data_IF_534357658106
#
_entry.id   IF_534357658106
#
_cell.length_a   1.000
_cell.length_b   1.000
_cell.length_c   1.000
_cell.angle_alpha   90.00
_cell.angle_beta   90.00
_cell.angle_gamma   90.00
#
_symmetry.space_group_name_H-M   'P 1'
#
loop_
_entity.id
_entity.type
_entity.pdbx_description
1 polymer ?
#
# COMPACT_ATOMS: atom_id res chain seq x y z
N UNK A 1 31.61 -5.11 -11.40
CA UNK A 1 31.17 -3.42 -11.19
C UNK A 1 30.12 -3.65 -9.75
N UNK A 2 30.82 -3.05 -8.79
CA UNK A 2 29.89 -2.74 -7.40
C UNK A 2 29.06 -1.71 -7.53
N UNK A 3 27.47 -2.66 -7.52
CA UNK A 3 26.25 -1.95 -7.47
C UNK A 3 25.96 -0.38 -6.19
N UNK A 4 26.57 -1.00 -5.34
CA UNK A 4 26.78 -0.32 -4.08
C UNK A 4 27.26 1.03 -4.57
N UNK A 5 28.08 1.20 -5.58
CA UNK A 5 28.68 3.17 -5.58
C UNK A 5 27.74 3.97 -6.24
N UNK A 6 26.83 3.59 -7.07
CA UNK A 6 25.57 4.20 -7.57
C UNK A 6 24.32 4.42 -6.42
N UNK A 7 24.28 3.85 -5.46
CA UNK A 7 23.46 3.96 -4.81
C UNK A 7 23.73 3.93 -3.47
N UNK A 8 24.85 4.68 -2.82
CA UNK A 8 25.06 4.59 -1.28
C UNK A 8 23.86 4.55 -0.39
N UNK A 9 22.59 5.25 -0.60
CA UNK A 9 21.46 5.63 0.10
C UNK A 9 20.81 4.16 0.40
N UNK A 10 20.41 3.52 -0.47
CA UNK A 10 19.72 2.19 -0.39
C UNK A 10 20.44 1.06 0.62
N UNK A 11 20.70 1.70 2.17
CA UNK A 11 20.88 0.85 3.00
C UNK A 11 19.52 0.45 3.55
N UNK A 12 18.98 -0.33 3.33
CA UNK A 12 17.75 -1.00 3.95
C UNK A 12 18.71 -1.91 5.78
N UNK A 13 19.48 -1.42 6.07
CA UNK A 13 19.28 -2.42 7.24
C UNK A 13 18.08 -3.13 7.78
N UNK A 14 18.39 -4.39 7.97
CA UNK A 14 17.37 -5.36 8.51
C UNK A 14 17.04 -4.99 10.67
N UNK A 15 16.64 -3.46 10.60
CA UNK A 15 16.56 -3.04 11.41
C UNK A 15 14.98 -3.71 12.70
N UNK A 16 14.45 -3.25 13.48
CA UNK A 16 13.11 -3.12 13.93
C UNK A 16 12.06 -2.56 13.24
N UNK A 17 12.46 -1.40 12.95
CA UNK A 17 11.43 -0.72 11.71
C UNK A 17 11.20 -0.83 10.63
N UNK A 18 12.48 -1.43 10.17
CA UNK A 18 11.66 -2.38 8.67
C UNK A 18 11.25 -3.49 8.93
N UNK A 19 11.33 -4.25 9.87
CA UNK A 19 10.57 -5.64 10.14
C UNK A 19 8.99 -5.07 10.54
N UNK A 20 9.08 -3.85 11.38
CA UNK A 20 7.96 -3.36 11.78
C UNK A 20 6.87 -3.02 10.26
N UNK A 21 7.44 -2.45 9.54
CA UNK A 21 6.93 -1.81 8.28
C UNK A 21 6.59 -3.06 7.27
N UNK A 22 7.73 -4.20 7.67
CA UNK A 22 7.08 -5.25 6.79
C UNK A 22 5.75 -5.78 6.89
N UNK A 23 6.06 -6.36 8.46
CA UNK A 23 5.15 -6.88 9.12
C UNK A 23 3.37 -6.67 8.63
N UNK A 24 3.76 -4.86 9.06
CA UNK A 24 2.89 -3.85 8.84
C UNK A 24 1.67 -4.06 7.50
N UNK A 25 2.61 -4.64 6.66
CA UNK A 25 2.23 -4.26 5.04
C UNK A 25 1.60 -5.75 5.20
N UNK A 26 2.33 -6.68 5.39
CA UNK A 26 1.50 -8.37 4.95
C UNK A 26 0.44 -8.26 6.05
N UNK A 27 0.22 -7.80 7.40
CA UNK A 27 -0.82 -8.06 7.92
C UNK A 27 -2.64 -6.70 7.33
N UNK A 28 -1.74 -5.96 6.68
CA UNK A 28 -2.21 -5.03 5.98
C UNK A 28 -3.21 -5.22 4.82
N UNK A 29 -2.60 -6.48 4.10
CA UNK A 29 -3.34 -6.98 2.79
C UNK A 29 -4.46 -7.49 2.96
N UNK A 30 -4.41 -8.72 3.71
CA UNK A 30 -5.71 -10.03 4.24
C UNK A 30 -6.79 -8.63 4.92
N UNK A 31 -6.57 -7.62 5.98
CA UNK A 31 -7.64 -6.49 6.12
C UNK A 31 -7.96 -5.65 5.14
N UNK A 32 -7.41 -5.03 4.57
CA UNK A 32 -7.63 -4.55 3.07
C UNK A 32 -8.42 -5.03 2.53
N UNK A 33 -7.63 -6.24 2.10
CA UNK A 33 -8.83 -7.06 0.88
C UNK A 33 -10.23 -6.95 1.62
N UNK A 34 -10.15 -8.30 2.81
CA UNK A 34 -11.45 -8.29 3.60
C UNK A 34 -12.56 -7.16 3.40
N UNK A 35 -11.95 -6.04 3.50
CA UNK A 35 -13.19 -5.12 3.65
C UNK A 35 -13.52 -4.14 2.07
N UNK A 36 -12.61 -4.63 0.86
CA UNK A 36 -12.67 -4.40 -0.33
C UNK A 36 -13.71 -4.95 -0.60
N UNK A 37 -13.25 -6.42 -0.33
CA UNK A 37 -14.35 -7.62 -0.86
C UNK A 37 -15.54 -7.41 -0.25
N UNK A 38 -16.01 -7.03 1.10
CA UNK A 38 -17.35 -6.63 1.16
C UNK A 38 -18.00 -5.05 0.82
N UNK A 39 -17.06 -4.36 0.64
CA UNK A 39 -17.57 -3.14 -0.46
C UNK A 39 -18.07 -3.46 -2.26
N UNK A 40 -17.14 -4.70 -2.70
CA UNK A 40 -17.11 -4.64 -4.07
C UNK A 40 -18.13 -5.34 -4.39
N UNK A 41 -18.14 -6.32 -3.54
CA UNK A 41 -19.42 -7.04 -3.64
C UNK A 41 -21.17 -6.46 -3.71
N UNK A 42 -20.61 -5.24 -3.26
CA UNK A 42 -22.05 -3.72 -3.80
C UNK A 42 -21.93 -3.65 -5.00
N UNK A 43 -20.72 -3.13 -5.61
CA UNK A 43 -20.43 -2.42 -6.40
C UNK A 43 -19.66 -3.05 -7.81
N UNK A 44 -19.24 -3.87 -7.93
CA UNK A 44 -18.89 -4.32 -9.06
C UNK A 44 -18.57 -5.77 -9.40
N UNK A 45 -18.84 -6.03 -10.93
CA UNK A 45 -18.26 -7.29 -11.49
C UNK A 45 -17.06 -8.11 -11.37
N UNK A 46 -16.31 -7.38 -11.17
CA UNK A 46 -15.03 -7.41 -11.72
C UNK A 46 -13.58 -7.19 -11.00
N UNK A 47 -13.89 -8.27 -9.83
CA UNK A 47 -13.03 -8.50 -8.94
C UNK A 47 -11.49 -8.07 -8.69
N UNK A 48 -10.92 -8.17 -9.98
CA UNK A 48 -9.37 -8.44 -10.16
C UNK A 48 -9.02 -7.05 -9.72
N UNK A 49 -10.07 -5.62 -10.08
CA UNK A 49 -9.30 -4.49 -10.48
C UNK A 49 -9.73 -3.69 -9.07
N UNK A 50 -10.32 -4.41 -8.28
CA UNK A 50 -10.00 -4.08 -6.83
C UNK A 50 -8.90 -4.49 -6.29
N UNK A 51 -8.93 -5.59 -6.43
CA UNK A 51 -7.76 -6.78 -5.45
C UNK A 51 -6.20 -5.92 -6.29
N UNK A 52 -6.12 -5.58 -7.02
CA UNK A 52 -5.14 -5.12 -7.54
C UNK A 52 -4.84 -3.34 -7.33
N UNK A 53 -5.62 -2.95 -7.40
CA UNK A 53 -6.05 -1.49 -6.64
C UNK A 53 -5.75 -1.42 -5.23
N UNK A 54 -5.97 -2.39 -3.90
CA UNK A 54 -5.99 -2.48 -2.97
C UNK A 54 -4.12 -2.86 -2.33
N UNK A 55 -3.56 -3.65 -3.81
CA UNK A 55 -2.29 -4.03 -3.90
C UNK A 55 -1.80 -2.94 -4.11
N UNK A 56 -1.78 -2.01 -4.70
CA UNK A 56 -1.12 -0.85 -5.25
C UNK A 56 -0.85 0.33 -4.09
N UNK A 57 -2.41 -0.14 -3.45
CA UNK A 57 -2.32 1.14 -2.38
C UNK A 57 -1.57 1.53 -1.34
N UNK A 58 -2.06 -0.59 -0.87
CA UNK A 58 -0.72 -0.68 0.41
C UNK A 58 0.38 -0.75 0.30
N UNK A 59 0.84 -1.17 -0.92
CA UNK A 59 2.25 -1.40 -1.54
C UNK A 59 3.15 0.22 -1.44
N UNK A 60 2.23 1.06 -2.10
CA UNK A 60 2.80 3.42 -1.76
C UNK A 60 2.50 3.07 -0.23
N UNK A 61 1.61 2.68 0.62
CA UNK A 61 1.68 3.00 2.15
C UNK A 61 2.98 2.54 2.87
N UNK A 62 3.24 1.74 2.43
CA UNK A 62 4.80 0.39 2.86
C UNK A 62 5.71 1.42 2.18
N UNK A 63 6.18 2.09 0.99
CA UNK A 63 6.76 2.89 0.49
C UNK A 63 7.35 4.41 1.42
N UNK A 64 5.28 4.45 1.51
CA UNK A 64 5.95 5.82 1.83
C UNK A 64 6.28 5.85 3.70
N UNK A 65 6.39 4.75 4.53
CA UNK A 65 6.75 4.70 5.54
C UNK A 65 8.42 4.44 5.33
N UNK A 66 8.73 3.64 4.89
CA UNK A 66 9.82 3.02 5.09
C UNK A 66 11.00 4.52 3.82
N UNK A 67 10.35 5.70 3.75
CA UNK A 67 10.72 6.84 2.84
C UNK A 67 11.12 7.52 4.20
N UNK A 68 9.76 7.97 5.34
CA UNK A 68 9.68 9.02 6.05
C UNK A 68 9.60 8.36 7.66
N UNK A 69 9.91 7.56 7.76
CA UNK A 69 10.78 6.61 8.85
C UNK A 69 11.89 6.09 8.97
N UNK A 70 11.60 4.69 7.99
CA UNK A 70 12.54 4.06 7.29
C UNK A 70 13.87 4.99 7.05
N UNK A 71 14.56 3.75 6.48
CA UNK A 71 16.37 4.62 6.07
C UNK A 71 16.36 4.35 4.58
N UNK A 72 15.31 4.62 3.87
CA UNK A 72 15.20 4.92 2.37
C UNK A 72 15.09 6.13 2.36
N UNK A 73 15.53 7.05 2.58
CA UNK A 73 15.41 8.14 1.68
C UNK A 73 16.72 9.00 3.24
N UNK A 74 16.67 8.70 4.35
CA UNK A 74 17.81 9.26 5.00
C UNK A 74 18.17 8.12 5.78
N UNK A 75 19.88 8.78 5.85
CA UNK A 75 20.94 7.85 6.44
C UNK A 75 20.61 7.36 8.22
N UNK A 76 19.69 7.57 8.71
CA UNK A 76 19.49 7.13 9.98
C UNK A 76 18.41 7.21 9.96
N UNK A 77 17.41 6.26 11.19
CA UNK A 77 16.08 6.31 10.93
C UNK A 77 16.00 7.11 12.06
N UNK A 78 14.84 7.71 12.20
CA UNK A 78 14.25 8.90 13.31
C UNK A 78 14.58 8.64 14.37
N UNK A 79 15.23 9.66 15.25
CA UNK A 79 15.66 9.10 16.30
C UNK A 79 14.06 9.06 17.41
N UNK A 80 14.19 8.23 18.16
CA UNK A 80 12.93 7.91 19.38
C UNK A 80 11.83 7.04 18.98
N UNK A 81 12.42 6.48 17.28
CA UNK A 81 10.94 5.75 16.72
C UNK A 81 11.02 4.41 17.66
N UNK A 82 9.90 4.09 17.92
CA UNK A 82 10.36 2.43 18.19
C UNK A 82 9.53 1.75 17.00
N UNK A 83 9.90 -0.11 16.28
CA UNK A 83 9.82 -0.42 15.66
C UNK A 83 8.27 -1.51 15.46
N UNK A 84 7.56 -1.09 17.31
CA UNK A 84 6.23 -1.34 17.48
C UNK A 84 5.52 0.15 16.60
N UNK A 85 5.95 1.39 17.17
CA UNK A 85 5.20 2.24 17.05
C UNK A 85 5.22 2.45 15.18
N UNK A 86 5.99 2.17 14.30
CA UNK A 86 5.95 1.99 13.09
C UNK A 86 5.29 0.45 12.19
N UNK A 87 5.16 -0.82 13.18
CA UNK A 87 4.19 -1.69 12.91
C UNK A 87 2.82 -0.98 12.89
N UNK A 88 2.33 -0.19 13.71
CA UNK A 88 0.93 -0.17 13.87
C UNK A 88 0.53 0.96 12.96
N UNK A 89 1.35 1.68 12.95
CA UNK A 89 1.48 2.83 11.52
C UNK A 89 1.07 2.57 10.53
N UNK A 90 2.00 1.50 9.78
CA UNK A 90 2.14 0.47 8.75
C UNK A 90 0.83 0.10 8.46
N UNK A 91 0.29 -0.59 9.61
CA UNK A 91 -0.87 -1.70 9.57
C UNK A 91 -1.83 -0.50 8.97
N UNK A 92 -1.96 0.28 9.46
CA UNK A 92 -3.30 1.50 9.58
C UNK A 92 -3.49 2.31 8.46
N UNK A 93 -1.49 2.90 7.88
CA UNK A 93 -1.69 3.41 6.58
C UNK A 93 -1.81 3.30 5.20
N UNK A 94 -1.33 1.52 5.72
CA UNK A 94 -1.63 0.39 4.49
C UNK A 94 -2.55 0.04 3.66
N UNK A 95 -3.24 -0.27 5.31
CA UNK A 95 -4.74 -0.68 5.11
C UNK A 95 -5.77 0.36 4.53
N UNK A 96 -5.58 2.13 5.08
CA UNK A 96 -6.33 3.05 4.51
C UNK A 96 -6.24 3.08 3.02
N UNK A 97 -4.94 3.55 2.75
CA UNK A 97 -4.16 3.44 1.41
C UNK A 97 -4.64 2.55 0.62
N UNK A 98 -4.80 1.05 0.66
CA UNK A 98 -5.04 0.20 -0.14
C UNK A 98 -6.78 0.47 -0.30
N UNK A 99 -7.49 0.38 0.53
CA UNK A 99 -8.70 0.52 0.29
C UNK A 99 -9.86 1.79 -0.16
N UNK A 100 -8.69 3.06 0.20
CA UNK A 100 -9.02 3.94 -1.01
C UNK A 100 -8.90 3.78 -2.34
N UNK A 101 -7.45 3.33 -2.51
CA UNK A 101 -6.97 3.24 -3.95
C UNK A 101 -8.19 1.87 -4.47
N UNK A 102 -8.34 0.98 -3.68
CA UNK A 102 -9.49 -0.15 -4.10
C UNK A 102 -10.71 0.54 -4.54
N UNK A 103 -11.35 1.57 -3.99
CA UNK A 103 -12.33 2.23 -3.85
C UNK A 103 -12.53 3.12 -4.85
N UNK A 104 -11.21 3.70 -4.92
CA UNK A 104 -11.14 4.65 -6.58
C UNK A 104 -11.13 4.04 -7.29
N UNK A 105 -10.89 2.42 -7.82
CA UNK A 105 -10.83 2.19 -8.99
C UNK A 105 -11.58 1.48 -9.23
N UNK A 106 -12.86 1.02 -8.35
CA UNK A 106 -14.05 0.64 -8.40
C UNK A 106 -14.96 1.81 -9.17
N UNK A 107 -15.17 2.77 -7.88
CA UNK A 107 -15.29 3.57 -9.02
C UNK A 107 -15.48 4.21 -10.62
N UNK A 108 -13.74 4.31 -10.96
CA UNK A 108 -13.27 4.52 -12.11
C UNK A 108 -14.09 3.10 -13.12
N UNK A 109 -13.58 2.44 -12.90
CA UNK A 109 -14.17 1.03 -13.38
C UNK A 109 -15.74 1.22 -13.80
N UNK A 110 -16.46 1.43 -12.75
CA UNK A 110 -17.75 1.09 -12.46
C UNK A 110 -18.52 2.63 -13.88
N UNK A 111 -17.63 3.81 -13.52
CA UNK A 111 -18.05 4.79 -14.35
C UNK A 111 -18.16 4.72 -15.59
N UNK A 112 -16.73 4.02 -16.05
CA UNK A 112 -16.74 3.67 -17.33
C UNK A 112 -17.23 2.34 -17.96
N UNK A 113 -17.80 2.01 -17.29
CA UNK A 113 -18.65 0.53 -17.82
C UNK A 113 -19.97 0.90 -18.24
N UNK A 114 -20.26 2.51 -17.73
CA UNK A 114 -21.73 2.77 -17.76
C UNK A 114 -21.70 4.05 -18.65
N UNK A 115 -20.17 4.83 -19.00
CA UNK A 115 -20.12 5.61 -20.24
C UNK A 115 -19.84 4.62 -21.51
N UNK A 116 -19.82 3.43 -21.74
CA UNK A 116 -19.91 2.64 -22.92
C UNK A 116 -21.34 1.90 -22.92
N UNK A 117 -21.58 1.73 -22.55
CA UNK A 117 -23.15 1.17 -22.14
C UNK A 117 -23.83 2.37 -22.98
N UNK A 118 -23.58 3.45 -22.67
CA UNK A 118 -24.46 4.78 -23.10
C UNK A 118 -24.23 5.11 -24.55
N UNK A 119 -22.85 4.59 -25.01
CA UNK A 119 -22.28 4.78 -26.93
C UNK A 119 -23.13 3.99 -27.37
N UNK A 120 -23.75 2.62 -27.43
CA UNK A 120 -23.77 1.77 -28.41
C UNK A 120 -25.37 2.24 -29.16
N UNK A 121 -25.99 3.35 -28.64
CA UNK A 121 -27.05 4.00 -29.15
C UNK A 121 -26.54 4.73 -30.37
#
# INVERSE_FOLDING_TARGET
MDLSQYLPALKVPIDGIFLGDLFGFILALPVALLFAFWISEVVVKNRMVVVLGVFVGALLGFIIILGLVGTLIFDQPLPNVSGTATFFSSLLLCSALGLVSGILLDLIVASRTRRDYRRQT
#
